data_IF_948409946183
#
_entry.id   IF_948409946183
#
_cell.length_a   1.000
_cell.length_b   1.000
_cell.length_c   1.000
_cell.angle_alpha   90.00
_cell.angle_beta   90.00
_cell.angle_gamma   90.00
#
_symmetry.space_group_name_H-M   'P 1'
#
loop_
_entity.id
_entity.type
_entity.pdbx_description
1 polymer ?
#
# COMPACT_ATOMS: atom_id res chain seq x y z
N UNK A 1 -3.96 -75.96 7.98
CA UNK A 1 -4.71 -75.08 7.74
C UNK A 1 -4.13 -73.05 8.38
N UNK A 2 -3.87 -72.56 7.58
CA UNK A 2 -2.96 -71.16 8.44
C UNK A 2 -4.63 -70.26 7.90
N UNK A 3 -4.66 -69.72 9.35
CA UNK A 3 -5.63 -68.51 8.88
C UNK A 3 -4.70 -67.42 9.44
N UNK A 4 -4.76 -66.44 8.19
CA UNK A 4 -4.21 -65.00 8.02
C UNK A 4 -5.37 -63.93 8.39
N UNK A 5 -4.75 -63.31 9.67
CA UNK A 5 -5.39 -62.37 10.55
C UNK A 5 -4.86 -61.00 9.62
N UNK A 6 -5.70 -59.98 8.78
CA UNK A 6 -6.07 -59.48 8.09
C UNK A 6 -5.76 -58.41 8.90
N UNK A 7 -5.14 -57.00 9.47
CA UNK A 7 -5.24 -56.05 10.07
C UNK A 7 -5.37 -55.12 9.16
N UNK A 8 -6.56 -54.54 9.53
CA UNK A 8 -6.94 -53.04 8.57
C UNK A 8 -6.55 -52.02 9.80
N UNK A 9 -5.32 -51.57 9.34
CA UNK A 9 -4.77 -50.36 10.09
C UNK A 9 -6.03 -48.77 9.05
N UNK A 10 -6.93 -48.56 10.25
CA UNK A 10 -7.89 -47.71 10.14
C UNK A 10 -7.01 -46.28 9.94
N UNK A 11 -6.56 -45.36 9.13
CA UNK A 11 -5.75 -44.17 9.57
C UNK A 11 -6.81 -42.73 9.39
N UNK A 12 -7.18 -43.02 10.48
CA UNK A 12 -7.66 -41.49 10.56
C UNK A 12 -7.87 -40.27 10.41
N UNK A 13 -7.54 -39.25 9.34
CA UNK A 13 -7.08 -38.36 8.91
C UNK A 13 -7.49 -37.24 10.18
N UNK A 14 -6.64 -36.91 11.02
CA UNK A 14 -7.26 -35.67 11.61
C UNK A 14 -6.91 -34.65 10.62
N UNK A 15 -8.22 -33.92 9.87
CA UNK A 15 -8.22 -32.69 9.52
C UNK A 15 -7.97 -31.66 10.61
N UNK A 16 -6.36 -31.54 10.73
CA UNK A 16 -6.78 -29.87 11.95
C UNK A 16 -7.23 -29.32 11.43
N UNK A 17 -8.25 -28.55 11.81
CA UNK A 17 -9.36 -27.02 11.46
C UNK A 17 -8.11 -26.26 11.96
N UNK A 18 -7.37 -25.88 11.01
CA UNK A 18 -6.65 -24.45 11.30
C UNK A 18 -7.53 -23.14 11.25
N UNK A 19 -7.60 -22.48 12.38
CA UNK A 19 -8.03 -21.12 12.41
C UNK A 19 -7.62 -20.92 11.52
N UNK A 20 -8.64 -20.35 10.79
CA UNK A 20 -8.78 -19.11 9.71
C UNK A 20 -8.15 -18.02 10.21
N UNK A 21 -6.80 -17.72 9.64
CA UNK A 21 -5.72 -15.95 10.38
C UNK A 21 -6.80 -15.29 10.81
N UNK A 22 -6.80 -14.78 11.94
CA UNK A 22 -7.75 -13.67 12.47
C UNK A 22 -7.66 -12.50 11.15
N UNK A 23 -9.01 -12.13 10.79
CA UNK A 23 -8.37 -10.97 9.66
C UNK A 23 -8.68 -9.88 10.60
N UNK A 24 -7.48 -8.98 10.22
CA UNK A 24 -7.07 -8.47 10.98
C UNK A 24 -6.43 -7.26 10.18
N UNK A 25 -6.12 -5.73 9.93
CA UNK A 25 -5.33 -4.92 9.45
C UNK A 25 -4.67 -4.29 10.38
N UNK A 26 -3.23 -4.36 9.85
CA UNK A 26 -1.99 -4.09 11.36
C UNK A 26 -1.62 -2.77 10.40
N UNK A 27 -1.88 -1.28 11.13
CA UNK A 27 -1.27 -0.21 10.31
C UNK A 27 0.36 0.00 11.21
N UNK A 28 0.91 0.20 10.31
CA UNK A 28 2.62 1.01 10.68
C UNK A 28 2.78 1.91 10.36
N UNK A 29 2.84 3.39 11.05
CA UNK A 29 3.37 4.38 10.62
C UNK A 29 5.08 4.51 10.96
N UNK A 30 5.81 4.80 10.20
CA UNK A 30 7.44 5.41 10.27
C UNK A 30 7.31 6.42 11.37
N UNK A 31 8.32 6.16 12.34
CA UNK A 31 9.30 7.47 12.68
C UNK A 31 10.34 8.30 11.88
N UNK A 32 9.73 8.74 10.44
CA UNK A 32 11.24 9.36 10.13
C UNK A 32 11.11 10.56 9.92
N UNK A 33 10.77 11.35 11.15
CA UNK A 33 11.07 13.18 11.69
C UNK A 33 9.34 13.27 11.02
N UNK A 34 9.87 14.18 10.09
CA UNK A 34 8.79 15.38 9.99
C UNK A 34 8.16 14.84 8.41
N UNK A 35 8.63 13.60 7.67
CA UNK A 35 8.15 13.17 6.68
C UNK A 35 6.82 11.89 7.08
N UNK A 36 6.35 11.96 6.06
CA UNK A 36 5.11 10.53 6.16
C UNK A 36 4.98 9.47 5.48
N UNK A 37 5.04 8.39 6.28
CA UNK A 37 4.96 7.29 5.57
C UNK A 37 4.28 6.06 6.51
N UNK A 38 3.28 5.48 5.99
CA UNK A 38 2.23 4.68 6.43
C UNK A 38 2.47 2.92 5.81
N UNK A 39 2.30 2.05 6.15
CA UNK A 39 2.03 0.82 5.97
C UNK A 39 0.62 0.15 6.84
N UNK A 40 -0.12 -0.47 5.37
CA UNK A 40 -1.27 -0.92 5.83
C UNK A 40 -0.96 -2.77 5.49
N UNK A 41 -0.94 -3.63 6.81
CA UNK A 41 -0.75 -4.70 6.37
C UNK A 41 -2.24 -5.75 6.22
N UNK A 42 -2.85 -6.34 5.40
CA UNK A 42 -3.91 -7.27 5.85
C UNK A 42 -4.31 -8.01 4.39
N UNK A 43 -4.66 -9.52 5.13
CA UNK A 43 -5.03 -10.25 3.80
C UNK A 43 -3.82 -10.97 3.08
N UNK A 44 -2.56 -10.55 3.60
CA UNK A 44 -1.28 -11.00 2.72
C UNK A 44 -0.89 -9.93 1.66
N UNK A 45 -1.71 -8.79 1.87
CA UNK A 45 -1.32 -7.03 0.94
C UNK A 45 -0.93 -6.46 1.75
N UNK A 46 0.03 -5.42 1.14
CA UNK A 46 0.47 -4.43 1.94
C UNK A 46 0.20 -3.05 1.04
N UNK A 47 -0.18 -2.20 1.88
CA UNK A 47 -0.38 -0.97 0.74
C UNK A 47 0.32 0.41 1.33
N UNK A 48 1.27 0.83 0.66
CA UNK A 48 2.33 1.80 1.14
C UNK A 48 1.56 3.51 0.81
N UNK A 49 1.32 4.37 2.20
CA UNK A 49 0.69 5.69 1.69
C UNK A 49 2.16 6.52 2.25
N UNK A 50 2.27 7.27 1.15
CA UNK A 50 3.39 7.89 1.12
C UNK A 50 4.65 7.35 1.37
N UNK A 51 6.30 7.84 1.00
CA UNK A 51 7.55 7.45 1.43
C UNK A 51 8.61 8.14 2.14
N UNK A 52 8.34 9.25 2.49
CA UNK A 52 9.17 10.12 2.75
C UNK A 52 10.04 10.82 2.30
N UNK A 53 11.26 11.37 3.08
CA UNK A 53 11.72 12.42 2.23
C UNK A 53 13.15 11.03 1.56
N UNK A 54 13.77 12.29 1.00
CA UNK A 54 15.03 11.40 0.16
C UNK A 54 16.01 10.73 1.23
N UNK A 55 16.49 10.77 2.30
CA UNK A 55 17.13 10.67 3.01
C UNK A 55 16.46 9.10 3.51
N UNK A 56 15.49 9.19 3.75
CA UNK A 56 14.62 8.07 4.64
C UNK A 56 13.96 6.63 3.95
N UNK A 57 14.56 7.06 2.44
CA UNK A 57 14.07 5.61 1.87
C UNK A 57 14.41 4.70 2.26
N UNK A 58 16.27 4.45 2.75
CA UNK A 58 16.81 3.42 3.08
C UNK A 58 16.35 2.67 4.56
N UNK A 59 15.70 3.88 5.40
CA UNK A 59 15.24 3.52 6.56
C UNK A 59 13.79 2.87 6.28
N UNK A 60 13.24 3.00 5.41
CA UNK A 60 11.66 2.87 4.71
C UNK A 60 11.55 1.68 4.43
N UNK A 61 12.85 0.95 3.37
CA UNK A 61 13.16 -0.33 2.86
C UNK A 61 13.67 -1.18 4.21
N UNK A 62 14.19 -0.81 4.97
CA UNK A 62 14.76 -1.41 6.09
C UNK A 62 14.04 -1.71 6.84
N UNK A 63 12.64 -1.09 7.10
CA UNK A 63 11.86 -1.34 7.97
C UNK A 63 10.71 -2.10 7.36
N UNK A 64 10.24 -2.29 5.72
CA UNK A 64 9.65 -2.85 5.28
C UNK A 64 10.03 -4.51 5.27
N UNK A 65 11.56 -4.51 5.25
CA UNK A 65 12.41 -6.02 5.22
C UNK A 65 12.37 -7.15 6.33
N UNK A 66 12.10 -5.84 7.47
CA UNK A 66 11.64 -6.53 9.08
C UNK A 66 10.40 -6.48 9.22
N UNK A 67 9.63 -6.42 8.12
CA UNK A 67 7.91 -6.47 8.57
C UNK A 67 7.85 -7.55 7.49
N UNK A 68 9.03 -8.38 6.90
CA UNK A 68 8.86 -9.54 5.90
C UNK A 68 7.85 -8.98 4.87
N UNK A 69 8.34 -8.08 4.20
CA UNK A 69 7.61 -7.38 3.17
C UNK A 69 7.90 -7.65 1.48
N UNK A 70 7.10 -8.67 0.97
CA UNK A 70 7.54 -9.32 0.03
C UNK A 70 7.43 -8.33 -1.17
N UNK A 71 6.47 -7.79 -1.26
CA UNK A 71 5.82 -6.79 -2.28
C UNK A 71 4.76 -5.74 -1.77
N UNK A 72 4.78 -4.74 -2.57
CA UNK A 72 3.49 -3.58 -2.47
C UNK A 72 2.53 -3.87 -3.39
N UNK A 73 0.99 -4.15 -3.01
CA UNK A 73 0.14 -4.56 -3.56
C UNK A 73 -0.24 -2.82 -4.23
N UNK A 74 -0.31 -1.94 -3.32
CA UNK A 74 -0.48 -0.72 -3.79
C UNK A 74 0.29 0.56 -3.11
N UNK A 75 0.74 1.50 -3.95
CA UNK A 75 1.54 2.33 -3.39
C UNK A 75 0.89 3.98 -3.79
N UNK A 76 0.11 4.63 -2.71
CA UNK A 76 -0.66 5.36 -2.93
C UNK A 76 0.23 7.12 -2.36
N UNK A 77 0.43 8.04 -3.54
CA UNK A 77 1.27 9.19 -2.96
C UNK A 77 0.51 10.20 -3.31
N UNK A 78 0.13 10.77 -1.53
CA UNK A 78 -0.80 11.73 -1.43
C UNK A 78 -0.50 13.02 -2.62
N UNK A 79 0.43 13.41 -2.69
CA UNK A 79 1.35 14.68 -3.29
C UNK A 79 2.67 14.44 -3.55
N UNK A 80 2.85 15.95 -4.31
CA UNK A 80 4.80 16.12 -4.83
C UNK A 80 5.54 16.51 -4.29
N UNK A 81 5.49 17.02 -2.49
CA UNK A 81 6.28 17.33 -1.95
C UNK A 81 7.23 15.89 -1.22
N UNK A 82 8.45 16.71 -1.18
CA UNK A 82 10.14 15.84 -0.99
C UNK A 82 9.63 14.71 0.57
N UNK A 83 8.85 15.22 1.11
CA UNK A 83 9.03 14.73 2.43
C UNK A 83 7.56 13.58 2.25
N UNK A 84 6.77 13.05 1.24
CA UNK A 84 6.19 12.17 0.67
C UNK A 84 6.10 11.39 -0.16
N UNK A 85 7.25 12.08 -1.49
CA UNK A 85 7.73 11.00 -2.26
C UNK A 85 9.05 10.86 -2.40
N UNK A 86 9.84 11.31 -1.55
CA UNK A 86 11.65 11.04 -1.67
C UNK A 86 12.01 10.12 -1.49
N UNK A 87 11.91 9.29 -1.01
CA UNK A 87 12.17 7.61 -0.77
C UNK A 87 11.91 7.08 -1.95
N UNK A 88 10.76 7.48 -2.75
CA UNK A 88 10.12 6.67 -4.02
C UNK A 88 11.21 5.40 -4.95
N UNK A 89 12.14 6.39 -4.74
CA UNK A 89 13.14 5.16 -5.80
C UNK A 89 13.81 4.45 -5.24
N UNK A 90 14.36 4.64 -3.63
CA UNK A 90 14.45 3.41 -3.11
C UNK A 90 13.67 2.61 -2.86
N UNK A 91 12.49 2.56 -2.32
CA UNK A 91 11.17 1.69 -2.53
C UNK A 91 11.10 1.13 -3.80
N UNK A 92 11.00 1.54 -4.61
CA UNK A 92 11.18 0.87 -5.64
C UNK A 92 11.91 -0.06 -6.76
N UNK A 93 13.14 0.51 -6.19
CA UNK A 93 14.65 -0.68 -6.43
C UNK A 93 14.50 -1.89 -5.38
N UNK A 94 14.12 -1.53 -4.39
CA UNK A 94 13.94 -2.99 -3.65
C UNK A 94 12.57 -3.86 -3.29
N UNK A 95 11.68 -3.43 -4.25
CA UNK A 95 10.29 -3.96 -3.80
C UNK A 95 9.63 -4.14 -5.15
N UNK A 96 8.76 -5.21 -5.66
CA UNK A 96 8.30 -5.21 -6.74
C UNK A 96 6.48 -4.57 -6.10
N UNK A 97 6.33 -3.28 -6.93
CA UNK A 97 4.93 -2.67 -7.09
C UNK A 97 3.99 -3.03 -7.91
N UNK A 98 2.67 -3.47 -7.61
CA UNK A 98 1.81 -4.10 -8.30
C UNK A 98 1.04 -2.26 -8.71
N UNK A 99 1.03 -2.00 -8.09
CA UNK A 99 0.25 -0.41 -9.19
C UNK A 99 0.78 1.02 -7.74
N UNK A 100 0.78 2.58 -8.92
CA UNK A 100 0.41 3.55 -7.56
C UNK A 100 -0.42 4.24 -8.42
N UNK A 101 -1.09 4.87 -7.36
CA UNK A 101 -2.04 5.63 -7.12
C UNK A 101 -1.35 6.73 -7.03
N UNK A 102 -1.75 8.33 -7.64
CA UNK A 102 -1.23 9.65 -7.46
C UNK A 102 -2.00 10.61 -8.01
N UNK A 103 -1.48 12.03 -7.71
CA UNK A 103 -3.08 13.06 -7.66
C UNK A 103 -2.37 13.43 -9.65
N UNK A 104 -3.08 13.98 -9.99
CA UNK A 104 -3.25 14.08 -11.49
C UNK A 104 -2.93 15.86 -11.94
N UNK A 105 -1.37 16.23 -11.21
CA UNK A 105 -0.60 17.62 -11.97
C UNK A 105 0.83 16.73 -11.94
N UNK A 106 1.43 17.41 -12.44
CA UNK A 106 2.75 17.38 -12.77
C UNK A 106 3.69 18.38 -12.05
N UNK A 107 5.00 18.32 -11.64
CA UNK A 107 5.36 19.15 -11.16
C UNK A 107 7.11 19.00 -11.42
N UNK A 108 7.83 20.14 -11.08
CA UNK A 108 9.04 20.13 -12.28
C UNK A 108 10.52 20.70 -10.96
N UNK A 109 10.25 19.39 -10.57
CA UNK A 109 11.02 19.27 -9.13
C UNK A 109 12.04 17.69 -9.64
N UNK A 110 13.61 17.90 -8.94
CA UNK A 110 14.41 16.66 -9.56
C UNK A 110 13.49 15.40 -8.54
N UNK A 111 13.24 15.75 -7.68
CA UNK A 111 12.77 14.44 -6.79
C UNK A 111 11.32 13.76 -7.43
N UNK A 112 10.33 14.75 -8.18
CA UNK A 112 9.37 14.55 -8.98
C UNK A 112 9.94 13.36 -9.92
N UNK A 113 10.90 14.20 -10.91
CA UNK A 113 11.28 13.69 -12.40
C UNK A 113 11.98 12.22 -11.60
N UNK A 114 12.66 11.93 -10.30
CA UNK A 114 13.78 10.39 -9.97
C UNK A 114 11.81 10.01 -9.78
N UNK A 115 11.00 9.98 -8.97
CA UNK A 115 10.05 9.26 -8.74
C UNK A 115 9.19 8.86 -10.22
N UNK A 116 9.39 9.64 -11.13
CA UNK A 116 8.50 9.34 -12.79
C UNK A 116 9.39 8.45 -13.22
N UNK A 117 10.61 8.57 -13.04
CA UNK A 117 11.59 7.66 -13.74
C UNK A 117 11.90 6.44 -13.43
N UNK A 118 11.39 6.40 -12.15
CA UNK A 118 11.60 4.89 -11.46
C UNK A 118 10.18 4.39 -11.91
N UNK A 119 9.00 5.02 -11.94
CA UNK A 119 7.97 4.39 -12.88
C UNK A 119 8.20 3.79 -13.86
N UNK A 120 8.60 4.32 -15.00
CA UNK A 120 8.98 4.01 -16.08
C UNK A 120 9.94 2.95 -15.82
N UNK A 121 11.07 2.84 -14.81
CA UNK A 121 12.52 1.73 -15.04
C UNK A 121 11.47 0.48 -14.56
N UNK A 122 10.96 0.84 -13.58
CA UNK A 122 10.11 -0.57 -13.26
C UNK A 122 8.86 -0.70 -13.74
N UNK A 123 8.51 -0.04 -14.31
CA UNK A 123 7.29 -0.67 -15.64
C UNK A 123 6.27 -0.62 -14.28
N UNK A 124 6.06 0.02 -13.52
CA UNK A 124 5.21 0.41 -12.56
C UNK A 124 3.74 0.80 -13.05
N UNK A 125 3.09 0.14 -13.19
CA UNK A 125 1.01 0.55 -13.40
C UNK A 125 0.80 1.84 -12.52
N UNK A 126 0.63 2.86 -13.25
CA UNK A 126 0.39 3.78 -12.49
C UNK A 126 -1.15 4.41 -12.70
N UNK A 127 -2.06 5.06 -11.79
CA UNK A 127 -3.50 5.85 -12.09
C UNK A 127 -3.00 7.11 -11.32
N UNK A 128 -3.44 8.26 -12.28
CA UNK A 128 -3.75 9.37 -12.00
C UNK A 128 -5.16 9.97 -11.92
N UNK A 129 -5.55 10.41 -10.29
CA UNK A 129 -6.62 10.64 -9.94
C UNK A 129 -7.17 12.01 -10.39
N UNK A 130 -8.27 12.04 -11.13
CA UNK A 130 -8.54 13.08 -12.06
C UNK A 130 -10.22 13.36 -11.20
N UNK A 131 -10.35 12.16 -10.32
CA UNK A 131 -11.91 12.03 -9.73
C UNK A 131 -11.61 11.02 -8.73
N UNK A 132 -13.04 11.50 -7.56
CA UNK A 132 -12.71 10.29 -6.75
C UNK A 132 -13.10 8.99 -7.09
N UNK A 133 -12.59 7.90 -6.27
CA UNK A 133 -12.61 6.80 -6.57
C UNK A 133 -12.46 6.04 -5.35
N UNK A 134 -13.87 4.85 -5.98
CA UNK A 134 -14.15 3.98 -4.54
C UNK A 134 -13.71 1.86 -4.80
N UNK A 135 -12.72 1.81 -4.61
CA UNK A 135 -12.18 -0.19 -5.15
C UNK A 135 -12.01 -1.04 -3.81
N UNK A 136 -12.07 -1.87 -3.99
CA UNK A 136 -12.21 -3.19 -2.99
C UNK A 136 -10.66 -3.59 -3.38
N UNK A 137 -10.00 -3.78 -1.96
CA UNK A 137 -8.60 -4.51 -2.22
C UNK A 137 -8.52 -5.59 -0.88
N UNK A 138 -8.20 -6.93 -1.46
CA UNK A 138 -8.90 -8.04 -0.11
C UNK A 138 -10.32 -7.56 0.20
N UNK A 139 -10.38 -7.71 2.03
CA UNK A 139 -11.38 -7.50 2.72
C UNK A 139 -11.69 -5.53 2.88
N UNK A 140 -10.57 -4.94 2.72
CA UNK A 140 -10.28 -3.26 2.72
C UNK A 140 -11.31 -2.90 1.55
N UNK A 141 -12.28 -2.12 2.14
CA UNK A 141 -12.33 -0.81 0.60
C UNK A 141 -11.57 0.62 0.95
N UNK A 142 -11.58 0.85 -0.24
CA UNK A 142 -10.62 2.24 0.28
C UNK A 142 -11.55 3.57 -1.20
N UNK A 143 -11.92 4.53 -0.26
CA UNK A 143 -12.55 5.44 -0.68
C UNK A 143 -11.12 6.41 -1.19
N UNK A 144 -10.81 7.12 -2.33
CA UNK A 144 -9.78 8.46 -2.24
C UNK A 144 -9.80 9.43 -2.97
N UNK A 145 -9.97 10.49 -2.04
CA UNK A 145 -10.71 11.69 -2.42
C UNK A 145 -9.87 12.29 -3.74
N UNK A 146 -9.80 12.99 -4.85
CA UNK A 146 -9.47 13.71 -5.62
C UNK A 146 -9.65 14.89 -5.37
N UNK A 147 -8.39 15.92 -5.21
CA UNK A 147 -8.55 17.57 -4.99
C UNK A 147 -9.18 17.98 -6.40
N UNK A 148 -10.10 18.74 -6.25
CA UNK A 148 -10.64 19.62 -7.07
C UNK A 148 -10.06 21.02 -7.21
N UNK A 149 -8.77 21.25 -6.87
CA UNK A 149 -8.00 22.60 -6.84
C UNK A 149 -7.48 22.31 -7.86
N UNK A 150 -6.94 23.28 -8.75
CA UNK A 150 -5.51 23.31 -10.02
C UNK A 150 -4.59 23.60 -9.51
N UNK A 151 -3.56 22.73 -9.63
CA UNK A 151 -2.57 23.08 -9.88
C UNK A 151 -1.38 24.37 -9.63
N UNK A 152 -0.98 25.11 -8.79
CA UNK A 152 -0.32 26.70 -9.04
C UNK A 152 1.30 26.52 -9.32
N UNK A 153 1.91 26.50 -10.25
CA UNK A 153 3.29 26.34 -9.63
C UNK A 153 3.98 27.03 -9.09
N UNK A 154 3.88 28.58 -8.75
CA UNK A 154 4.09 29.83 -8.95
C UNK A 154 3.46 29.72 -7.03
N UNK A 155 2.48 29.34 -6.87
CA UNK A 155 2.18 29.24 -5.57
C UNK A 155 2.60 27.94 -4.81
N UNK A 156 3.11 26.94 -5.04
CA UNK A 156 3.76 25.96 -4.81
C UNK A 156 2.11 25.17 -4.07
N UNK A 157 1.38 25.26 -4.27
CA UNK A 157 0.07 24.64 -3.83
C UNK A 157 -0.06 22.94 -3.62
N UNK A 158 0.96 22.15 -2.90
CA UNK A 158 0.79 20.99 -3.32
C UNK A 158 0.26 20.13 -2.38
N UNK A 159 0.14 20.71 -1.19
CA UNK A 159 -0.75 19.95 -0.44
C UNK A 159 -2.16 20.43 -0.40
N UNK A 160 -2.16 21.02 -1.12
CA UNK A 160 -4.37 21.62 -2.02
C UNK A 160 -3.93 20.58 -2.49
N UNK A 161 -2.85 20.01 -3.90
CA UNK A 161 -3.47 19.05 -4.54
C UNK A 161 -3.51 17.49 -3.84
N UNK A 162 -3.47 17.34 -2.72
CA UNK A 162 -3.57 15.81 -1.94
C UNK A 162 -4.76 14.86 -1.90
N UNK A 163 -4.40 14.02 -2.07
CA UNK A 163 -5.37 12.72 -2.33
C UNK A 163 -5.43 12.25 -0.42
N UNK A 164 -6.95 11.92 -0.46
CA UNK A 164 -7.10 12.20 0.87
C UNK A 164 -8.02 10.63 1.10
N UNK A 165 -7.49 9.44 1.78
CA UNK A 165 -7.71 8.08 1.76
C UNK A 165 -8.63 7.72 3.12
N UNK A 166 -9.53 6.89 2.53
CA UNK A 166 -10.87 6.44 3.77
C UNK A 166 -10.24 4.92 3.79
N UNK A 167 -10.74 3.75 4.47
CA UNK A 167 -10.30 2.92 4.27
C UNK A 167 -11.19 2.33 5.52
N UNK A 168 -12.28 1.09 5.13
CA UNK A 168 -13.15 0.52 5.45
C UNK A 168 -12.49 -0.66 5.67
N UNK A 169 -12.18 -1.33 7.01
CA UNK A 169 -11.80 -2.75 6.53
C UNK A 169 -12.76 -3.72 7.76
N UNK A 170 -13.21 -5.12 7.53
CA UNK A 170 -14.03 -5.49 7.75
C UNK A 170 -15.39 -6.24 7.37
N UNK A 171 -15.89 -6.95 7.90
CA UNK A 171 -17.40 -7.27 7.24
C UNK A 171 -17.89 -6.15 6.90
N UNK A 172 -18.73 -6.24 5.56
CA UNK A 172 -19.43 -4.66 5.04
C UNK A 172 -20.10 -4.36 6.12
N UNK A 173 -19.80 -2.91 7.39
CA UNK A 173 -20.11 -2.34 7.60
C UNK A 173 -21.29 -1.45 6.87
N UNK A 174 -22.47 -1.99 7.03
CA UNK A 174 -23.61 -1.25 6.24
C UNK A 174 -23.76 0.08 6.88
N UNK A 175 -23.36 0.86 6.00
CA UNK A 175 -23.64 2.40 5.81
C UNK A 175 -23.49 3.29 7.12
N UNK A 176 -22.50 4.05 7.16
CA UNK A 176 -22.96 5.23 7.82
C UNK A 176 -22.20 6.50 6.74
N UNK A 177 -23.31 6.91 6.06
CA UNK A 177 -23.07 8.35 5.74
C UNK A 177 -22.03 9.59 6.68
N UNK A 178 -20.67 9.77 5.63
CA UNK A 178 -20.46 11.00 7.37
C UNK A 178 -21.04 11.89 7.11
N UNK A 179 -21.26 12.70 7.83
CA UNK A 179 -22.35 13.91 7.74
C UNK A 179 -21.63 15.00 7.07
#
# INVERSE_FOLDING_TARGET
MKTILSFFLCFAALMGCTPAPASGMDIYTFSIGKADCSLLSFDGMNVLIDVGEEDDGYKIVDALQQLEVEKLDLVILTHFDKDHIGGFSDVADAFPIEKVILPDYVRDSELYQSMDAALELHEIPTERLLADTTFQLGQAAFTVWASTKVYDPEKGNDNQMSLVTAIAFGPKCTKHPFP
#
